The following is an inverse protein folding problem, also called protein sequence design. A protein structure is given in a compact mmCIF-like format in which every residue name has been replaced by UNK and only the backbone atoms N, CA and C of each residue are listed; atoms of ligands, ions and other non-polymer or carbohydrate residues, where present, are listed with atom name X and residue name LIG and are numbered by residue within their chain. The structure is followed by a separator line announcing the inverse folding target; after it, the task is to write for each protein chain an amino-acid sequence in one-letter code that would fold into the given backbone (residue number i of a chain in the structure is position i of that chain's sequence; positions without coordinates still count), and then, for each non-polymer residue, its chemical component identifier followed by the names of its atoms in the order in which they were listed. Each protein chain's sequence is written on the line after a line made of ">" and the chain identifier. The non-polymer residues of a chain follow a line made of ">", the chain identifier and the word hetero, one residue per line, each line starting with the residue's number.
data_IF_804698435576
#
_entry.id   IF_804698435576
#
_cell.length_a   1.000
_cell.length_b   1.000
_cell.length_c   1.000
_cell.angle_alpha   90.00
_cell.angle_beta   90.00
_cell.angle_gamma   90.00
#
_symmetry.space_group_name_H-M   'P 1'
#
loop_
_entity.id
_entity.type
_entity.pdbx_description
1 polymer ?
#
# COMPACT_ATOMS: atom_id res chain seq x y z
N UNK A 1 -15.42 -4.36 5.81
CA UNK A 1 -16.41 -3.27 5.40
C UNK A 1 -15.96 -2.12 6.66
N UNK A 2 -15.23 -1.13 5.92
CA UNK A 2 -15.12 -0.07 7.10
C UNK A 2 -16.43 0.32 7.37
N UNK A 3 -16.78 0.77 9.07
CA UNK A 3 -18.06 1.48 9.40
C UNK A 3 -17.80 2.48 9.23
N UNK A 4 -18.54 3.19 8.73
CA UNK A 4 -18.57 4.89 8.70
C UNK A 4 -19.53 5.20 10.58
N UNK A 5 -18.74 6.23 10.46
CA UNK A 5 -18.82 6.74 11.85
C UNK A 5 -20.30 7.95 11.59
N UNK A 6 -21.39 7.76 12.12
CA UNK A 6 -22.74 8.60 12.00
C UNK A 6 -21.98 10.20 12.19
N UNK A 7 -22.43 11.05 10.83
CA UNK A 7 -22.27 12.29 11.26
C UNK A 7 -22.56 13.31 12.51
N UNK A 8 -23.50 12.85 13.37
CA UNK A 8 -23.97 13.83 14.51
C UNK A 8 -22.83 13.24 15.72
N UNK A 9 -22.73 11.56 15.60
CA UNK A 9 -22.16 11.45 16.23
C UNK A 9 -20.38 11.93 16.75
N UNK A 10 -19.95 12.62 15.53
CA UNK A 10 -18.76 12.88 14.66
C UNK A 10 -18.57 14.41 15.56
N UNK A 11 -19.76 14.94 15.24
CA UNK A 11 -19.74 16.55 15.82
C UNK A 11 -19.85 16.79 17.24
N UNK A 12 -20.23 15.63 18.30
CA UNK A 12 -20.70 15.81 19.63
C UNK A 12 -19.33 15.84 19.91
N UNK A 13 -18.09 14.84 19.73
CA UNK A 13 -17.14 14.45 20.03
C UNK A 13 -16.47 15.66 19.78
N UNK A 14 -16.40 16.51 18.66
CA UNK A 14 -15.74 17.04 18.25
C UNK A 14 -15.83 18.46 19.22
N UNK A 15 -17.14 19.03 19.30
CA UNK A 15 -17.55 20.08 20.56
C UNK A 15 -17.68 19.34 21.83
N UNK A 16 -17.15 18.55 22.09
CA UNK A 16 -16.29 17.73 23.59
C UNK A 16 -15.04 17.94 23.40
N UNK A 17 -14.43 18.26 22.49
CA UNK A 17 -12.85 18.78 22.51
C UNK A 17 -12.33 17.29 21.97
N UNK A 18 -12.37 16.19 21.75
CA UNK A 18 -12.21 15.42 21.24
C UNK A 18 -11.69 15.22 19.54
N UNK A 19 -10.18 15.10 19.23
CA UNK A 19 -9.60 15.43 18.49
C UNK A 19 -10.24 13.61 17.47
N UNK A 20 -10.70 13.68 16.22
CA UNK A 20 -11.25 12.43 15.26
C UNK A 20 -10.11 12.74 14.35
N UNK A 21 -9.45 11.92 13.80
CA UNK A 21 -8.24 11.75 12.89
C UNK A 21 -7.85 10.14 12.18
N UNK A 22 -7.45 9.43 11.52
CA UNK A 22 -7.49 7.97 11.39
C UNK A 22 -6.05 7.68 11.78
N UNK A 23 -5.48 6.64 11.88
CA UNK A 23 -3.97 6.02 12.51
C UNK A 23 -2.75 6.61 12.13
N UNK A 24 -2.79 7.48 10.98
CA UNK A 24 -1.88 8.52 10.44
C UNK A 24 -1.62 9.58 10.92
N UNK A 25 -3.19 10.31 11.17
CA UNK A 25 -3.16 11.46 12.10
C UNK A 25 -2.40 10.99 13.52
N UNK A 26 -3.16 9.91 14.04
CA UNK A 26 -2.52 9.39 15.79
C UNK A 26 -1.16 9.45 15.55
N UNK A 27 -0.65 8.09 14.72
CA UNK A 27 1.38 8.11 14.09
C UNK A 27 1.84 9.48 13.88
N UNK A 28 1.25 10.33 13.65
CA UNK A 28 2.00 11.86 13.41
C UNK A 28 2.97 11.72 11.90
N UNK A 29 2.09 10.69 11.08
CA UNK A 29 2.97 10.01 10.04
C UNK A 29 3.13 11.31 8.43
N UNK A 30 4.49 11.68 8.32
CA UNK A 30 4.30 12.62 7.42
C UNK A 30 3.78 11.62 5.69
N UNK A 31 3.43 12.35 4.85
CA UNK A 31 2.72 12.38 3.75
C UNK A 31 3.34 10.94 3.10
N UNK A 32 4.74 11.01 2.91
CA UNK A 32 5.92 10.33 2.27
C UNK A 32 5.63 8.74 3.37
N UNK A 33 5.76 9.05 4.22
CA UNK A 33 5.79 7.92 5.41
C UNK A 33 3.97 7.23 5.15
N UNK A 34 3.32 8.14 5.18
CA UNK A 34 1.78 7.32 4.84
C UNK A 34 1.70 6.49 3.20
N UNK A 35 2.64 7.16 2.43
CA UNK A 35 2.55 6.95 1.14
C UNK A 35 3.41 5.19 0.99
N UNK A 36 4.52 5.11 1.75
CA UNK A 36 5.23 3.85 1.65
C UNK A 36 4.13 2.66 2.72
N UNK A 37 3.94 3.61 3.41
CA UNK A 37 3.26 1.75 4.61
C UNK A 37 1.96 1.30 3.75
N UNK A 38 1.01 2.79 2.83
CA UNK A 38 0.11 2.11 2.17
C UNK A 38 0.39 1.19 0.59
N UNK A 39 1.68 1.71 0.36
CA UNK A 39 2.37 1.04 -0.49
C UNK A 39 2.49 -0.51 -0.63
N UNK A 40 3.61 -0.61 0.51
CA UNK A 40 3.91 -2.16 1.20
C UNK A 40 2.91 -3.00 2.16
N UNK A 41 1.81 -1.80 2.38
CA UNK A 41 0.86 -2.83 2.21
C UNK A 41 -0.22 -3.38 1.50
N UNK A 42 -0.46 -2.88 0.43
CA UNK A 42 -0.82 -2.92 -0.88
C UNK A 42 -0.68 -4.22 -1.81
N UNK A 43 0.97 -4.09 -1.91
CA UNK A 43 1.56 -4.57 -2.61
C UNK A 43 1.63 -5.96 -1.98
N UNK A 44 1.85 -6.38 -0.33
CA UNK A 44 1.98 -7.50 0.80
C UNK A 44 0.73 -8.02 0.41
N UNK A 45 -0.49 -7.65 0.09
CA UNK A 45 -1.77 -8.16 -0.21
C UNK A 45 -2.01 -8.57 -1.46
N UNK A 46 -1.53 -7.73 -2.46
CA UNK A 46 -0.96 -8.50 -3.63
C UNK A 46 -0.93 -9.57 -3.58
N UNK A 47 0.52 -10.11 -3.32
CA UNK A 47 1.21 -10.78 -3.23
C UNK A 47 0.24 -12.38 -2.94
N UNK A 48 -0.18 -11.91 -1.69
CA UNK A 48 -0.61 -13.32 -1.15
C UNK A 48 -2.18 -13.43 -1.91
N UNK A 49 -3.16 -12.53 -2.64
CA UNK A 49 -3.57 -12.47 -3.63
C UNK A 49 -3.56 -13.14 -4.67
N UNK A 50 -2.28 -13.09 -5.58
CA UNK A 50 -1.61 -13.51 -6.63
C UNK A 50 -0.97 -15.08 -6.25
N UNK A 51 -0.56 -15.21 -4.99
CA UNK A 51 -0.10 -16.80 -4.61
C UNK A 51 -1.42 -17.69 -4.66
N UNK A 52 -2.54 -17.23 -3.62
CA UNK A 52 -3.66 -17.80 -4.05
C UNK A 52 -4.24 -18.39 -5.39
N UNK A 53 -4.37 -17.12 -6.08
CA UNK A 53 -4.37 -17.24 -7.62
C UNK A 53 -4.13 -18.27 -8.57
N UNK A 54 -2.86 -18.29 -7.93
CA UNK A 54 -2.25 -19.34 -8.78
C UNK A 54 -1.43 -21.05 -7.80
N UNK A 55 -2.90 -21.35 -6.72
CA UNK A 55 -3.09 -22.28 -6.29
C UNK A 55 -1.33 -22.60 -5.52
N UNK A 56 -0.81 -21.67 -5.16
CA UNK A 56 0.36 -21.97 -4.06
C UNK A 56 0.31 -22.11 -2.92
N UNK A 57 0.64 -23.01 -2.26
CA UNK A 57 0.92 -22.99 -0.58
C UNK A 57 2.47 -21.39 -0.34
N UNK A 58 2.21 -21.50 0.80
CA UNK A 58 3.69 -20.38 1.53
C UNK A 58 4.53 -20.95 1.01
N UNK A 59 4.57 -22.57 1.47
CA UNK A 59 5.71 -22.84 1.15
C UNK A 59 6.27 -23.49 -0.24
N UNK A 60 5.61 -23.36 -1.56
CA UNK A 60 5.70 -23.68 -2.69
C UNK A 60 6.26 -21.98 -3.26
N UNK A 61 5.95 -21.10 -2.74
CA UNK A 61 5.95 -19.86 -2.85
C UNK A 61 7.44 -19.51 -2.58
N UNK A 62 7.45 -20.06 -1.38
CA UNK A 62 9.25 -19.58 -0.25
C UNK A 62 10.35 -20.74 -1.07
N UNK A 63 10.02 -22.01 -1.50
CA UNK A 63 10.86 -23.41 -3.20
C UNK A 63 11.17 -21.82 -4.02
N UNK A 64 10.08 -21.16 -4.53
CA UNK A 64 10.36 -20.31 -5.90
C UNK A 64 11.42 -18.95 -5.47
N UNK A 65 11.28 -18.52 -4.49
CA UNK A 65 11.71 -17.54 -3.74
C UNK A 65 13.09 -17.93 -3.03
N UNK A 66 13.19 -19.15 -2.88
CA UNK A 66 14.74 -19.81 -2.30
C UNK A 66 14.65 -19.57 -0.86
N UNK A 67 13.53 -19.30 -0.56
CA UNK A 67 13.27 -19.08 0.89
C UNK A 67 12.16 -19.66 1.79
N UNK A 68 12.48 -19.58 3.15
CA UNK A 68 11.35 -20.24 3.92
C UNK A 68 9.95 -20.16 4.01
N UNK A 69 9.33 -20.77 4.22
CA UNK A 69 7.32 -20.62 3.92
C UNK A 69 7.21 -19.73 5.65
N UNK A 70 7.97 -19.25 7.08
CA UNK A 70 7.79 -18.33 7.80
C UNK A 70 8.12 -17.02 6.74
N UNK A 71 9.18 -16.84 6.32
CA UNK A 71 9.68 -15.90 5.19
C UNK A 71 8.35 -15.31 4.35
N UNK A 72 7.98 -16.25 3.57
CA UNK A 72 6.56 -15.84 3.03
C UNK A 72 5.28 -15.15 3.62
N UNK A 73 5.56 -15.87 4.43
CA UNK A 73 4.27 -15.57 5.88
C UNK A 73 4.57 -13.72 6.52
N UNK A 74 5.63 -13.76 6.35
CA UNK A 74 6.69 -11.96 6.76
C UNK A 74 6.19 -11.26 5.73
N UNK A 75 6.63 -11.79 4.13
CA UNK A 75 5.96 -11.03 3.12
C UNK A 75 4.45 -10.51 3.23
N UNK A 76 4.03 -11.68 3.16
CA UNK A 76 2.34 -11.40 3.14
C UNK A 76 1.76 -10.61 3.78
N UNK A 77 2.59 -9.77 4.97
CA UNK A 77 2.21 -9.26 6.12
C UNK A 77 2.88 -7.75 6.20
N UNK A 78 3.86 -7.78 5.26
CA UNK A 78 4.35 -6.27 5.21
C UNK A 78 5.10 -6.33 6.23
N UNK A 79 6.12 -7.44 7.22
CA UNK A 79 6.94 -7.09 8.16
C UNK A 79 7.65 -6.23 7.83
N UNK A 80 8.07 -5.06 9.20
CA UNK A 80 9.51 -4.23 9.04
C UNK A 80 10.50 -5.27 8.90
N UNK A 81 10.86 -5.99 8.59
CA UNK A 81 11.99 -6.57 8.44
C UNK A 81 12.14 -7.12 6.64
N UNK A 82 10.92 -7.00 5.85
CA UNK A 82 10.75 -7.11 4.21
C UNK A 82 10.90 -5.81 3.55
N UNK A 83 11.76 -5.84 2.83
CA UNK A 83 12.30 -5.00 1.82
C UNK A 83 10.90 -4.55 0.80
N UNK A 84 10.85 -3.34 -0.06
CA UNK A 84 10.02 -3.10 -0.92
C UNK A 84 10.09 -3.81 -2.19
N UNK A 85 11.70 -4.54 -2.80
CA UNK A 85 12.14 -5.15 -3.47
C UNK A 85 11.72 -6.69 -3.26
N UNK A 86 11.58 -6.86 -1.87
CA UNK A 86 10.94 -8.56 -1.82
C UNK A 86 9.47 -8.70 -2.27
N UNK A 87 8.98 -7.42 -1.76
CA UNK A 87 7.53 -7.57 -2.16
C UNK A 87 7.32 -7.62 -3.31
N UNK A 88 8.24 -6.92 -4.43
CA UNK A 88 8.03 -6.94 -6.05
C UNK A 88 8.79 -8.15 -6.57
N UNK A 89 9.59 -9.23 -5.86
CA UNK A 89 9.93 -10.01 -6.25
C UNK A 89 8.86 -11.25 -5.86
N UNK A 90 8.44 -11.19 -4.52
CA UNK A 90 7.46 -12.02 -4.49
C UNK A 90 6.29 -12.25 -5.14
N UNK A 91 5.76 -10.80 -5.49
CA UNK A 91 4.48 -10.84 -6.65
C UNK A 91 5.27 -11.24 -8.12
N UNK A 92 6.10 -10.88 -8.22
CA UNK A 92 6.66 -11.96 -9.60
C UNK A 92 6.59 -12.94 -9.74
N UNK A 93 7.23 -13.94 -8.71
CA UNK A 93 7.44 -15.24 -8.45
C UNK A 93 6.11 -16.20 -7.95
N UNK A 94 5.49 -14.82 -7.50
CA UNK A 94 3.97 -15.78 -7.64
C UNK A 94 3.12 -15.87 -9.20
N UNK A 95 3.10 -15.09 -10.27
CA UNK A 95 3.05 -15.35 -10.69
C UNK A 95 2.74 -14.31 -11.69
N UNK A 96 2.48 -12.96 -10.81
CA UNK A 96 2.08 -11.77 -11.43
C UNK A 96 3.39 -11.00 -12.00
N UNK A 97 2.79 -9.59 -12.57
CA UNK A 97 3.54 -9.03 -13.66
C UNK A 97 3.33 -7.18 -13.40
N UNK A 98 4.33 -6.62 -13.26
CA UNK A 98 3.80 -5.41 -12.38
C UNK A 98 5.04 -4.24 -13.96
N UNK A 99 4.40 -3.13 -13.93
CA UNK A 99 5.04 -1.83 -14.61
C UNK A 99 5.15 -0.58 -13.74
N UNK A 100 6.25 -0.02 -14.25
CA UNK A 100 5.99 1.38 -13.42
C UNK A 100 5.89 2.08 -14.98
N UNK A 101 4.91 2.89 -14.48
CA UNK A 101 4.41 3.84 -15.42
C UNK A 101 4.46 5.48 -14.96
N UNK A 102 5.30 6.11 -15.37
CA UNK A 102 5.25 7.52 -14.79
C UNK A 102 4.10 8.21 -15.76
N UNK A 103 3.90 9.59 -14.64
CA UNK A 103 2.97 10.81 -15.66
C UNK A 103 2.88 12.25 -14.76
N UNK A 104 3.09 12.80 -16.03
CA UNK A 104 3.45 14.22 -15.49
C UNK A 104 2.05 14.55 -15.05
N UNK A 105 2.01 14.48 -13.83
CA UNK A 105 1.14 15.32 -12.88
C UNK A 105 1.38 17.29 -13.05
N UNK A 106 -0.13 17.55 -13.30
CA UNK A 106 0.30 19.09 -13.27
C UNK A 106 -0.37 19.77 -12.16
N UNK A 107 0.33 19.80 -10.75
CA UNK A 107 -0.33 19.91 -9.79
C UNK A 107 -1.33 21.22 -9.83
N UNK A 108 -2.50 21.21 -9.54
CA UNK A 108 -3.61 22.35 -9.94
C UNK A 108 -3.41 22.78 -8.51
N UNK A 109 -2.78 23.89 -8.08
CA UNK A 109 -2.71 24.73 -6.91
C UNK A 109 -4.16 25.25 -6.71
N UNK A 110 -4.71 24.93 -5.62
CA UNK A 110 -5.68 25.43 -5.05
C UNK A 110 -5.30 26.21 -4.32
N UNK A 111 -5.60 28.01 -5.52
CA UNK A 111 -4.90 28.97 -4.77
C UNK A 111 -4.73 29.88 -5.99
N UNK A 112 -4.96 31.36 -6.17
CA UNK A 112 -4.69 32.10 -6.69
C UNK A 112 -2.96 32.97 -7.35
N UNK A 113 -2.18 31.92 -6.92
CA UNK A 113 -1.31 32.27 -6.99
C UNK A 113 -0.57 31.28 -8.37
N UNK A 114 0.12 31.54 -9.67
CA UNK A 114 1.14 30.54 -10.25
C UNK A 114 1.23 29.75 -9.83
N UNK A 115 0.42 27.99 -10.63
CA UNK A 115 1.43 27.23 -10.43
C UNK A 115 2.56 26.71 -10.77
N UNK A 116 3.52 27.38 -10.14
CA UNK A 116 5.24 26.43 -9.93
C UNK A 116 5.55 25.41 -9.47
N UNK A 117 5.55 24.06 -10.52
CA UNK A 117 6.14 22.57 -10.01
C UNK A 117 5.43 21.68 -10.90
N UNK A 118 6.00 21.25 -11.67
CA UNK A 118 5.50 20.14 -12.96
C UNK A 118 6.29 18.75 -12.17
N UNK A 119 5.05 17.93 -11.16
CA UNK A 119 4.84 16.89 -10.40
C UNK A 119 5.35 15.71 -11.29
N UNK A 120 6.03 14.40 -10.93
CA UNK A 120 5.81 13.73 -11.78
C UNK A 120 5.24 12.20 -10.92
N UNK A 121 4.47 11.99 -11.28
CA UNK A 121 3.58 10.86 -10.01
C UNK A 121 4.25 9.55 -10.91
N UNK A 122 5.10 8.60 -10.13
CA UNK A 122 4.97 6.95 -10.71
C UNK A 122 3.68 6.61 -9.96
N UNK A 123 3.31 5.67 -10.83
CA UNK A 123 2.32 4.76 -10.35
C UNK A 123 2.70 2.70 -10.57
N UNK A 124 3.18 2.22 -9.82
CA UNK A 124 3.05 1.15 -10.08
C UNK A 124 1.98 0.01 -10.04
N UNK A 125 1.73 -0.21 -11.42
CA UNK A 125 0.42 -1.23 -11.85
C UNK A 125 0.93 -2.59 -11.79
N UNK A 126 -0.21 -3.15 -10.71
CA UNK A 126 0.54 -5.00 -10.83
C UNK A 126 -1.14 -5.51 -11.25
N UNK A 127 -0.76 -6.24 -12.40
CA UNK A 127 -1.30 -7.46 -13.19
C UNK A 127 -1.11 -8.52 -11.96
N UNK A 128 -2.54 -9.39 -12.18
CA UNK A 128 -2.83 -10.42 -11.64
C UNK A 128 -2.94 -11.68 -12.32
N UNK A 129 -2.35 -12.45 -12.67
CA UNK A 129 -2.74 -13.40 -13.83
C UNK A 129 -3.53 -14.60 -13.43
N UNK A 130 -4.61 -14.86 -14.41
CA UNK A 130 -5.62 -15.78 -14.09
C UNK A 130 -5.34 -17.15 -13.52
#
# INVERSE_FOLDING_TARGET
>A
MRRVMKQSKRKALEAAGWKLGDAADFLEMSDDERQLLDARLELALAVRRQRAASNLSQAELGRRLKTSQPRVAKIERAATDVSLDQLVKAFAAAGGTFSIQTTKTRIRGKGKRRPQGSGEVATLKVAVSK
#
